data_IF_745021828767
#
_entry.id   IF_745021828767
#
_cell.length_a   1.000
_cell.length_b   1.000
_cell.length_c   1.000
_cell.angle_alpha   90.00
_cell.angle_beta   90.00
_cell.angle_gamma   90.00
#
_symmetry.space_group_name_H-M   'P 1'
#
loop_
_entity.id
_entity.type
_entity.pdbx_description
1 polymer ?
#
# COMPACT_ATOMS: atom_id res chain seq x y z
N UNK A 1 34.24 -81.70 22.12
CA UNK A 1 35.00 -80.32 21.97
C UNK A 1 34.03 -80.05 21.26
N UNK A 2 33.60 -78.85 21.85
CA UNK A 2 32.11 -78.09 21.45
C UNK A 2 32.11 -76.78 21.03
N UNK A 3 32.29 -76.94 19.45
CA UNK A 3 32.25 -75.47 18.39
C UNK A 3 30.87 -74.73 18.82
N UNK A 4 30.63 -73.65 19.21
CA UNK A 4 30.02 -72.61 20.17
C UNK A 4 30.05 -71.81 18.35
N UNK A 5 29.06 -71.76 17.77
CA UNK A 5 28.67 -70.67 16.55
C UNK A 5 28.05 -69.32 17.02
N UNK A 6 29.24 -67.85 17.36
CA UNK A 6 28.83 -67.01 17.35
C UNK A 6 27.81 -66.42 16.31
N UNK A 7 26.68 -66.22 16.09
CA UNK A 7 25.39 -65.65 15.14
C UNK A 7 26.45 -64.02 15.26
N UNK A 8 26.27 -63.44 14.73
CA UNK A 8 25.91 -61.77 14.82
C UNK A 8 25.09 -61.22 13.56
N UNK A 9 24.18 -60.52 14.54
CA UNK A 9 22.80 -60.32 14.42
C UNK A 9 23.57 -58.63 13.66
N UNK A 10 23.25 -58.04 12.61
CA UNK A 10 23.78 -56.85 11.99
C UNK A 10 22.28 -56.52 11.90
N UNK A 11 21.70 -55.60 13.14
CA UNK A 11 20.16 -55.34 12.92
C UNK A 11 20.69 -54.27 12.12
N UNK A 12 20.55 -53.42 10.66
CA UNK A 12 20.07 -52.31 10.02
C UNK A 12 19.30 -51.75 10.38
N UNK A 13 19.42 -50.69 11.03
CA UNK A 13 18.65 -49.73 11.51
C UNK A 13 18.43 -48.95 10.12
N UNK A 14 17.40 -48.98 9.43
CA UNK A 14 17.12 -48.02 8.41
C UNK A 14 16.59 -46.75 8.71
N UNK A 15 17.26 -45.68 9.24
CA UNK A 15 16.93 -44.48 9.49
C UNK A 15 15.83 -43.69 8.35
N UNK A 16 14.59 -43.79 7.99
CA UNK A 16 13.81 -43.08 6.87
C UNK A 16 14.02 -41.36 7.59
N UNK A 17 14.57 -40.94 6.88
CA UNK A 17 14.32 -39.55 6.93
C UNK A 17 13.52 -38.82 5.81
N UNK A 18 12.26 -38.89 6.47
CA UNK A 18 11.31 -38.25 5.70
C UNK A 18 11.68 -36.35 5.60
N UNK A 19 11.96 -36.97 4.38
CA UNK A 19 12.57 -35.54 3.98
C UNK A 19 11.26 -34.86 3.95
N UNK A 20 10.37 -33.87 5.09
CA UNK A 20 9.23 -33.15 4.85
C UNK A 20 10.06 -31.87 4.00
N UNK A 21 9.58 -31.94 2.84
CA UNK A 21 9.28 -30.42 2.25
C UNK A 21 8.90 -29.00 3.24
N UNK A 22 10.08 -28.29 3.40
CA UNK A 22 9.11 -27.05 4.24
C UNK A 22 8.91 -26.40 3.45
N UNK A 23 7.41 -26.89 2.84
CA UNK A 23 6.65 -25.55 1.92
C UNK A 23 7.06 -24.21 3.35
N UNK A 24 7.81 -22.94 2.67
CA UNK A 24 8.03 -22.14 3.37
C UNK A 24 6.91 -21.36 2.93
N UNK A 25 6.29 -20.69 3.95
CA UNK A 25 5.31 -19.60 3.82
C UNK A 25 5.77 -18.50 2.19
N UNK A 26 4.82 -18.42 1.73
CA UNK A 26 4.76 -17.15 0.55
C UNK A 26 3.79 -16.34 0.21
N UNK A 27 4.25 -15.00 0.26
CA UNK A 27 3.68 -13.79 0.12
C UNK A 27 3.90 -13.01 -0.87
N UNK A 28 2.60 -12.99 -2.39
CA UNK A 28 3.14 -12.27 -3.16
C UNK A 28 2.23 -10.69 -3.42
N UNK A 29 3.13 -9.87 -3.53
CA UNK A 29 2.66 -8.21 -3.19
C UNK A 29 2.99 -7.58 -4.69
N UNK A 30 1.62 -6.93 -5.03
CA UNK A 30 1.90 -6.11 -5.93
C UNK A 30 1.92 -4.29 -5.50
N UNK A 31 3.04 -3.56 -5.78
CA UNK A 31 2.97 -2.33 -5.52
C UNK A 31 2.74 -2.01 -7.28
N UNK A 32 1.77 -0.60 -7.38
CA UNK A 32 1.50 -0.39 -8.72
C UNK A 32 1.89 1.31 -8.39
N UNK A 33 2.16 2.27 -9.34
CA UNK A 33 2.17 3.32 -9.06
C UNK A 33 1.24 5.13 -8.95
N UNK A 34 1.41 5.57 -9.19
CA UNK A 34 0.37 6.76 -9.12
C UNK A 34 -1.15 6.46 -9.65
N UNK A 35 -2.17 6.56 -8.85
CA UNK A 35 -3.31 6.74 -9.24
C UNK A 35 -3.96 7.99 -9.74
N UNK A 36 -4.20 8.74 -10.64
CA UNK A 36 -4.55 9.90 -10.59
C UNK A 36 -5.87 9.87 -11.07
N UNK A 37 -6.71 10.96 -10.92
CA UNK A 37 -7.92 11.37 -11.63
C UNK A 37 -8.26 12.79 -12.28
N UNK A 38 -7.14 12.59 -13.45
CA UNK A 38 -7.56 14.22 -14.36
C UNK A 38 -9.08 14.79 -14.93
N UNK A 39 -9.40 16.17 -15.56
CA UNK A 39 -10.68 16.08 -15.83
C UNK A 39 -11.29 15.50 -17.23
N UNK A 40 -10.42 15.08 -17.39
CA UNK A 40 -10.83 13.99 -19.25
C UNK A 40 -11.24 12.65 -18.29
N UNK A 41 -10.44 11.98 -16.78
CA UNK A 41 -11.27 10.89 -16.54
C UNK A 41 -12.17 11.28 -15.95
N UNK A 42 -12.53 12.36 -15.55
CA UNK A 42 -13.64 12.27 -14.39
C UNK A 42 -14.84 12.48 -15.30
N UNK A 43 -14.70 13.26 -16.19
CA UNK A 43 -15.40 13.32 -17.24
C UNK A 43 -15.75 12.28 -18.38
N UNK A 44 -14.89 11.25 -18.70
CA UNK A 44 -15.11 10.38 -19.27
C UNK A 44 -15.87 8.80 -18.31
N UNK A 45 -15.55 8.98 -17.40
CA UNK A 45 -16.48 8.19 -15.95
C UNK A 45 -18.02 8.85 -16.06
N UNK A 46 -18.03 9.91 -15.96
CA UNK A 46 -20.10 10.63 -15.97
C UNK A 46 -20.28 9.52 -16.76
N UNK A 47 -21.27 9.03 -15.73
CA UNK A 47 -22.32 7.61 -16.93
C UNK A 47 -23.79 8.69 -17.06
N UNK A 48 -24.10 9.00 -18.31
CA UNK A 48 -24.78 9.51 -18.61
C UNK A 48 -26.29 8.92 -19.02
N UNK A 49 -26.58 7.70 -18.35
CA UNK A 49 -27.22 7.00 -17.97
C UNK A 49 -27.97 6.55 -16.91
N UNK A 50 -27.02 7.25 -15.48
CA UNK A 50 -27.27 6.64 -14.14
C UNK A 50 -26.21 8.18 -13.71
N UNK A 51 -27.48 8.61 -12.46
CA UNK A 51 -26.62 9.62 -11.80
C UNK A 51 -25.75 9.53 -11.31
N UNK A 52 -24.39 9.38 -11.74
CA UNK A 52 -23.05 8.60 -11.24
C UNK A 52 -21.99 8.59 -12.18
N UNK A 53 -20.81 8.18 -11.64
CA UNK A 53 -19.31 7.46 -12.35
C UNK A 53 -19.08 6.03 -12.30
N UNK A 54 -18.66 5.72 -13.17
CA UNK A 54 -18.35 4.55 -13.61
C UNK A 54 -16.70 4.50 -13.86
N UNK A 55 -16.18 3.48 -13.47
CA UNK A 55 -14.64 3.58 -13.32
C UNK A 55 -14.44 2.48 -13.96
N UNK A 56 -14.92 1.43 -13.62
CA UNK A 56 -14.95 -0.35 -14.13
C UNK A 56 -13.91 -0.19 -15.34
N UNK A 57 -14.35 0.15 -16.24
CA UNK A 57 -13.54 0.24 -17.76
C UNK A 57 -12.57 0.48 -17.47
N UNK A 58 -11.61 1.29 -16.56
CA UNK A 58 -10.55 1.55 -16.50
C UNK A 58 -9.20 0.56 -16.44
N UNK A 59 -9.66 -0.45 -15.43
CA UNK A 59 -9.16 -0.72 -14.94
C UNK A 59 -9.29 -2.52 -15.13
N UNK A 60 -10.22 -2.75 -15.70
CA UNK A 60 -10.46 -4.08 -16.57
C UNK A 60 -9.74 -5.31 -17.02
N UNK A 61 -8.34 -4.25 -17.43
CA UNK A 61 -7.45 -5.20 -17.70
C UNK A 61 -6.02 -5.10 -17.26
N UNK A 62 -5.99 -4.76 -15.79
CA UNK A 62 -5.23 -4.93 -14.99
C UNK A 62 -5.82 -6.11 -13.90
N UNK A 63 -7.17 -6.14 -13.75
CA UNK A 63 -8.27 -6.60 -12.71
C UNK A 63 -7.39 -8.01 -12.42
N UNK A 64 -7.20 -9.15 -13.33
CA UNK A 64 -6.96 -10.17 -13.26
C UNK A 64 -5.38 -10.19 -13.20
N UNK A 65 -4.75 -9.22 -13.43
CA UNK A 65 -3.21 -9.02 -12.47
C UNK A 65 -3.18 -8.66 -11.15
N UNK A 66 -4.06 -7.58 -10.80
CA UNK A 66 -3.73 -7.43 -9.09
C UNK A 66 -4.57 -8.15 -8.35
N UNK A 67 -5.42 -8.65 -8.77
CA UNK A 67 -6.51 -9.63 -8.10
C UNK A 67 -6.27 -10.91 -7.78
N UNK A 68 -4.90 -11.45 -8.48
CA UNK A 68 -4.34 -12.64 -8.40
C UNK A 68 -2.76 -12.57 -7.24
N UNK A 69 -2.68 -11.17 -6.85
CA UNK A 69 -1.77 -11.06 -5.54
C UNK A 69 -2.53 -11.22 -4.23
N UNK A 70 -1.61 -11.80 -3.10
CA UNK A 70 -2.25 -11.91 -1.67
C UNK A 70 -2.53 -10.74 -1.03
N UNK A 71 -2.06 -9.11 -1.23
CA UNK A 71 -1.80 -8.00 -1.26
C UNK A 71 -1.86 -7.11 -2.24
N UNK A 72 -2.78 -5.88 -2.39
CA UNK A 72 -2.21 -5.17 -3.88
C UNK A 72 -2.27 -3.54 -2.91
N UNK A 73 -1.41 -3.01 -3.35
CA UNK A 73 -1.17 -1.49 -2.68
C UNK A 73 -0.59 -0.55 -4.08
N UNK A 74 -1.52 0.47 -4.04
CA UNK A 74 -0.94 1.41 -4.45
C UNK A 74 -1.05 3.03 -4.55
N UNK A 75 -0.59 3.97 -4.62
CA UNK A 75 -0.51 5.58 -4.21
C UNK A 75 -1.46 5.93 -5.56
N UNK A 76 -2.81 6.28 -4.07
CA UNK A 76 -3.68 6.96 -3.61
C UNK A 76 -3.34 8.75 -4.16
N UNK A 77 -2.96 9.61 -5.41
CA UNK A 77 -2.38 10.52 -5.46
C UNK A 77 -3.79 11.23 -6.20
N UNK A 78 -4.91 11.29 -5.36
CA UNK A 78 -6.16 12.30 -5.78
C UNK A 78 -6.69 11.75 -3.80
N UNK A 79 -7.53 13.12 -4.13
CA UNK A 79 -8.54 13.32 -2.61
C UNK A 79 -9.68 12.67 -3.07
N UNK A 80 -10.88 11.93 -2.22
CA UNK A 80 -11.71 11.28 -2.31
C UNK A 80 -12.70 12.80 -1.53
N UNK A 81 -12.47 14.19 -1.99
CA UNK A 81 -13.12 15.13 -0.68
C UNK A 81 -14.71 15.42 -1.48
N UNK A 82 -15.20 14.93 -2.30
CA UNK A 82 -16.65 15.34 -2.35
C UNK A 82 -16.67 16.30 -3.54
N UNK A 83 -17.55 16.74 -4.18
CA UNK A 83 -17.65 17.76 -5.05
C UNK A 83 -17.46 18.98 -4.29
N UNK A 84 -16.84 19.83 -5.13
CA UNK A 84 -16.67 20.10 -6.90
C UNK A 84 -15.60 19.58 -7.60
N UNK A 85 -15.99 17.80 -8.17
CA UNK A 85 -14.95 16.97 -8.83
C UNK A 85 -14.04 17.93 -9.85
N UNK A 86 -12.64 17.53 -9.55
CA UNK A 86 -11.63 18.01 -10.31
C UNK A 86 -10.22 17.52 -10.81
N UNK A 87 -9.61 17.57 -11.74
CA UNK A 87 -8.18 17.05 -11.85
C UNK A 87 -7.27 18.49 -11.52
N UNK A 88 -6.77 18.28 -12.01
CA UNK A 88 -4.68 19.27 -11.60
C UNK A 88 -5.94 20.99 -11.51
N UNK A 89 -5.44 21.52 -11.00
CA UNK A 89 -4.06 21.46 -9.91
C UNK A 89 -4.53 21.34 -8.36
N UNK A 90 -5.64 20.79 -7.88
CA UNK A 90 -6.52 20.39 -6.68
C UNK A 90 -7.20 19.52 -6.75
N UNK A 91 -6.81 17.96 -6.90
CA UNK A 91 -7.56 16.93 -7.09
C UNK A 91 -8.87 16.78 -6.13
N UNK A 92 -9.62 16.53 -6.65
CA UNK A 92 -11.13 15.56 -6.38
C UNK A 92 -11.93 14.58 -7.09
N UNK A 93 -11.46 13.35 -6.80
CA UNK A 93 -12.22 12.56 -7.16
C UNK A 93 -13.70 11.69 -6.86
N UNK A 94 -14.41 11.71 -7.63
CA UNK A 94 -15.33 10.49 -7.21
C UNK A 94 -14.70 9.94 -6.52
N UNK A 95 -16.34 8.93 -5.15
CA UNK A 95 -16.09 8.20 -4.65
C UNK A 95 -16.09 6.74 -5.15
N UNK A 96 -16.45 7.04 -6.48
CA UNK A 96 -16.68 5.51 -7.26
C UNK A 96 -15.04 5.49 -7.94
N UNK A 97 -14.94 5.90 -7.50
CA UNK A 97 -13.04 5.56 -8.39
C UNK A 97 -12.20 4.62 -7.02
N UNK A 98 -12.75 5.10 -6.02
CA UNK A 98 -12.13 4.33 -5.28
C UNK A 98 -13.18 2.84 -4.80
N UNK A 99 -14.29 2.90 -5.13
CA UNK A 99 -15.48 1.27 -5.66
C UNK A 99 -14.45 0.86 -6.75
N UNK A 100 -14.65 1.37 -8.14
CA UNK A 100 -13.39 0.74 -8.67
C UNK A 100 -12.31 -0.04 -8.51
N UNK A 101 -11.43 0.75 -8.13
CA UNK A 101 -9.90 0.24 -7.07
C UNK A 101 -10.03 -0.97 -6.40
N UNK A 102 -11.20 -1.34 -5.09
CA UNK A 102 -12.05 -2.22 -4.88
C UNK A 102 -12.18 -3.40 -5.39
N UNK A 103 -13.06 -3.18 -6.36
CA UNK A 103 -13.14 -4.24 -7.23
C UNK A 103 -12.19 -4.96 -8.27
N UNK A 104 -11.02 -3.67 -8.44
CA UNK A 104 -9.92 -4.15 -9.13
C UNK A 104 -8.97 -5.08 -8.63
N UNK A 105 -9.21 -4.63 -7.46
CA UNK A 105 -7.74 -5.91 -6.28
C UNK A 105 -7.10 -5.21 -5.39
N UNK A 106 -7.46 -3.96 -5.24
CA UNK A 106 -6.59 -3.15 -4.86
C UNK A 106 -6.80 -3.40 -3.07
N UNK A 107 -6.39 -3.84 -2.28
CA UNK A 107 -6.48 -4.03 -0.55
C UNK A 107 -5.73 -2.50 0.30
N UNK A 108 -4.67 -2.30 -0.32
CA UNK A 108 -3.91 -1.01 0.55
C UNK A 108 -3.86 0.35 -0.41
N UNK A 109 -3.94 1.26 0.06
CA UNK A 109 -4.18 2.37 -0.80
C UNK A 109 -2.97 3.86 0.45
N UNK A 110 -1.79 4.14 -0.35
CA UNK A 110 -0.78 4.76 0.43
C UNK A 110 -1.11 6.16 0.16
N UNK A 111 -1.35 7.25 0.80
CA UNK A 111 -1.69 8.47 0.96
C UNK A 111 -0.92 9.76 0.94
N UNK A 112 0.17 9.05 1.18
CA UNK A 112 1.53 10.43 1.45
C UNK A 112 1.79 10.90 -0.09
N UNK A 113 1.47 11.52 -0.80
CA UNK A 113 1.99 11.66 -1.88
C UNK A 113 1.73 13.84 -2.03
N UNK A 114 2.16 14.19 -3.00
CA UNK A 114 1.93 15.77 -3.48
C UNK A 114 1.28 16.23 -3.30
N UNK A 115 -0.18 15.57 -3.70
CA UNK A 115 -1.55 15.95 -3.61
C UNK A 115 -2.64 15.65 -2.55
N UNK A 116 -1.99 14.86 -1.36
CA UNK A 116 -2.57 14.52 -0.03
C UNK A 116 -3.52 15.98 0.26
N UNK A 117 -2.69 17.05 0.12
CA UNK A 117 -3.57 18.13 1.19
C UNK A 117 -4.13 19.18 0.10
N UNK A 118 -4.58 18.74 -1.57
CA UNK A 118 -5.18 19.57 -2.24
C UNK A 118 -6.83 20.23 -1.95
N UNK A 119 -7.20 19.32 -1.07
CA UNK A 119 -8.49 20.04 -0.20
C UNK A 119 -8.53 20.17 1.10
N UNK A 120 -7.26 20.45 1.42
CA UNK A 120 -6.98 20.77 2.88
C UNK A 120 -7.10 19.72 3.89
N UNK A 121 -7.12 19.69 4.77
CA UNK A 121 -7.53 19.27 6.13
C UNK A 121 -8.61 18.33 5.73
N UNK A 122 -10.14 19.12 5.42
CA UNK A 122 -11.04 18.62 5.08
C UNK A 122 -11.53 17.52 4.11
N UNK A 123 -10.35 17.67 3.38
CA UNK A 123 -10.30 16.63 2.13
C UNK A 123 -9.89 15.45 2.52
N UNK A 124 -8.56 15.45 3.25
CA UNK A 124 -7.55 14.54 4.30
C UNK A 124 -8.48 13.30 4.98
N UNK A 125 -9.44 14.13 5.90
CA UNK A 125 -10.18 13.61 6.90
C UNK A 125 -11.13 12.91 5.86
N UNK A 126 -11.99 13.35 4.98
CA UNK A 126 -12.71 12.92 4.09
C UNK A 126 -12.31 11.72 3.16
N UNK A 127 -11.13 11.92 2.75
CA UNK A 127 -10.58 10.45 1.89
C UNK A 127 -10.13 9.91 2.77
N UNK A 128 -9.76 9.81 4.28
CA UNK A 128 -10.14 8.54 5.06
C UNK A 128 -10.77 7.98 5.32
N UNK A 129 -12.15 8.62 6.10
CA UNK A 129 -13.51 8.26 5.63
C UNK A 129 -14.00 7.32 4.65
N UNK A 130 -13.70 7.77 3.35
CA UNK A 130 -14.13 7.55 2.31
C UNK A 130 -13.45 5.67 1.76
N UNK A 131 -11.70 5.73 2.36
CA UNK A 131 -11.48 4.66 2.38
C UNK A 131 -11.69 3.66 3.43
N UNK A 132 -11.92 4.14 4.44
CA UNK A 132 -12.62 3.28 5.49
C UNK A 132 -13.81 2.63 5.06
N UNK A 133 -14.46 3.41 4.73
CA UNK A 133 -15.93 3.39 4.35
C UNK A 133 -16.24 2.05 3.41
N UNK A 134 -15.21 2.01 2.24
CA UNK A 134 -14.64 0.95 1.10
C UNK A 134 -14.09 -0.30 1.60
N UNK A 135 -13.74 -0.10 3.19
CA UNK A 135 -13.07 -1.22 3.42
C UNK A 135 -11.33 -1.61 3.24
N UNK A 136 -10.90 -0.53 2.53
CA UNK A 136 -9.39 -0.10 2.60
C UNK A 136 -8.59 -0.30 3.60
N UNK A 137 -7.35 -0.66 3.59
CA UNK A 137 -6.48 -0.40 4.63
C UNK A 137 -5.89 1.20 3.73
N UNK A 138 -5.53 1.65 4.38
CA UNK A 138 -4.80 2.93 4.17
C UNK A 138 -3.74 3.25 5.44
N UNK A 139 -2.69 4.07 4.57
CA UNK A 139 -1.39 4.51 5.55
C UNK A 139 -0.84 5.66 4.26
N UNK A 140 -0.22 6.61 5.56
CA UNK A 140 0.89 8.04 4.93
C UNK A 140 0.17 9.10 5.27
N UNK A 141 -1.50 9.36 5.60
CA UNK A 141 -2.01 10.50 5.95
C UNK A 141 -3.23 10.06 6.73
N UNK A 142 -3.07 11.03 8.17
CA UNK A 142 -3.94 10.84 9.21
C UNK A 142 -4.76 11.92 10.15
N UNK A 143 -6.09 11.29 10.63
CA UNK A 143 -6.79 12.92 10.56
C UNK A 143 -6.25 13.40 12.11
N UNK A 144 -5.64 12.83 12.86
CA UNK A 144 -4.55 13.46 14.48
C UNK A 144 -2.99 12.55 14.28
N UNK A 145 -2.72 13.02 15.33
CA UNK A 145 -1.29 12.39 16.03
C UNK A 145 -1.92 10.96 17.22
N UNK A 146 -3.15 11.02 17.34
CA UNK A 146 -3.21 9.85 17.74
C UNK A 146 -3.67 8.64 16.82
N UNK A 147 -4.33 8.88 16.00
CA UNK A 147 -4.59 7.78 15.21
C UNK A 147 -3.03 7.31 14.44
N UNK A 148 -2.90 8.38 14.20
CA UNK A 148 -0.78 8.08 13.77
C UNK A 148 -0.42 7.09 14.86
N UNK A 149 -0.43 7.58 15.71
CA UNK A 149 0.85 6.80 16.95
C UNK A 149 -0.41 5.31 16.95
N UNK A 150 -1.14 4.74 16.46
CA UNK A 150 -1.98 3.66 16.98
C UNK A 150 -1.84 2.90 15.78
N UNK A 151 -1.55 3.56 14.65
CA UNK A 151 -1.83 2.64 13.17
C UNK A 151 -0.50 3.07 12.15
N UNK A 152 0.57 3.53 12.47
CA UNK A 152 1.45 3.73 11.82
C UNK A 152 2.83 3.05 12.97
N UNK A 153 3.79 2.43 12.33
CA UNK A 153 3.97 2.01 11.03
C UNK A 153 2.48 0.84 10.89
N UNK A 154 2.00 0.67 9.40
CA UNK A 154 1.26 -0.19 8.98
C UNK A 154 1.90 -1.28 9.03
N UNK A 155 1.00 -2.39 9.72
CA UNK A 155 1.52 -3.75 10.33
C UNK A 155 -0.04 -4.74 9.61
N UNK A 156 0.75 -5.75 8.46
CA UNK A 156 -0.30 -6.53 7.50
C UNK A 156 0.38 -7.53 8.01
N UNK A 157 -0.37 -8.79 8.31
CA UNK A 157 -0.24 -9.93 8.52
C UNK A 157 -0.78 -10.97 7.48
N UNK A 158 -0.25 -11.71 6.40
CA UNK A 158 -0.51 -12.51 5.37
C UNK A 158 -0.18 -13.80 5.26
N UNK A 159 -0.84 -15.03 5.08
CA UNK A 159 0.23 -16.13 5.18
C UNK A 159 0.82 -16.43 5.95
N UNK A 160 0.97 -16.09 7.18
CA UNK A 160 2.09 -16.28 8.51
C UNK A 160 3.30 -15.10 8.11
N UNK A 161 3.47 -14.30 7.54
CA UNK A 161 3.99 -13.18 7.21
C UNK A 161 3.46 -12.07 7.43
N UNK A 162 4.66 -11.27 7.97
CA UNK A 162 4.38 -9.72 8.94
C UNK A 162 4.88 -8.98 8.01
N UNK A 163 4.57 -8.29 7.68
CA UNK A 163 4.66 -6.64 6.90
C UNK A 163 4.72 -5.55 7.70
N UNK A 164 5.55 -4.89 8.03
CA UNK A 164 5.62 -3.03 8.01
C UNK A 164 5.57 -2.24 6.88
N UNK A 165 4.75 -1.89 6.57
CA UNK A 165 4.75 -0.79 6.19
C UNK A 165 5.07 0.53 6.09
N UNK A 166 6.16 1.56 5.78
CA UNK A 166 6.12 3.10 5.79
C UNK A 166 5.73 3.66 4.94
N UNK A 167 4.68 4.79 4.58
CA UNK A 167 4.72 5.46 3.19
C UNK A 167 4.78 7.02 3.59
N UNK A 168 5.83 7.71 3.05
CA UNK A 168 6.44 9.08 2.91
C UNK A 168 6.54 10.08 1.83
N UNK A 169 6.00 11.16 1.75
CA UNK A 169 6.82 11.98 0.56
C UNK A 169 7.24 13.06 0.69
N UNK A 170 7.99 13.04 -0.05
CA UNK A 170 8.81 14.18 -0.27
C UNK A 170 8.61 15.73 -0.06
N UNK A 171 6.94 16.42 -0.07
CA UNK A 171 6.31 17.03 0.40
C UNK A 171 4.71 17.13 -0.32
N UNK A 172 4.13 18.30 -0.34
CA UNK A 172 2.56 18.39 -0.51
C UNK A 172 2.78 19.67 -1.43
N UNK A 173 2.92 19.92 -2.72
CA UNK A 173 2.93 21.21 -3.56
C UNK A 173 3.39 22.51 -2.78
N UNK A 174 3.95 22.61 -1.53
CA UNK A 174 4.10 23.97 -0.98
C UNK A 174 2.81 23.83 -0.19
N UNK A 175 1.93 22.96 0.03
CA UNK A 175 0.52 23.40 1.09
C UNK A 175 1.23 23.09 2.57
N UNK A 176 0.49 22.81 3.64
CA UNK A 176 0.81 22.84 4.73
C UNK A 176 0.00 22.50 5.64
N UNK A 177 -0.11 21.09 6.28
CA UNK A 177 -1.30 20.57 6.89
C UNK A 177 -1.79 21.14 7.91
N UNK A 178 -2.89 21.08 7.85
CA UNK A 178 -4.09 22.02 8.97
C UNK A 178 -3.88 20.83 9.97
N UNK A 179 -3.63 21.35 11.67
CA UNK A 179 -3.81 20.74 12.36
C UNK A 179 -5.00 20.47 13.07
N UNK A 180 -5.68 19.18 13.25
CA UNK A 180 -5.22 18.28 13.32
C UNK A 180 -4.11 17.01 12.89
N UNK A 181 -4.68 17.38 10.86
CA UNK A 181 -4.33 15.94 9.93
C UNK A 181 -2.54 16.49 9.89
N UNK A 182 -2.72 15.31 9.55
CA UNK A 182 -0.63 14.73 9.63
C UNK A 182 -0.92 14.32 8.40
N UNK A 183 0.51 14.63 7.14
CA UNK A 183 1.32 14.10 6.55
C UNK A 183 2.58 13.40 6.74
N UNK A 184 2.94 12.30 6.28
CA UNK A 184 4.37 11.81 6.68
C UNK A 184 5.43 12.12 5.67
N UNK A 185 5.73 12.89 6.10
CA UNK A 185 7.30 13.66 5.54
C UNK A 185 8.46 12.81 5.03
N UNK A 186 8.83 12.79 4.31
CA UNK A 186 10.84 12.74 3.95
C UNK A 186 11.29 13.20 4.82
N UNK A 187 11.25 13.07 6.42
CA UNK A 187 11.66 13.28 7.27
C UNK A 187 12.70 12.47 7.95
N UNK A 188 14.22 12.61 8.16
CA UNK A 188 15.03 11.73 8.36
C UNK A 188 14.57 10.77 10.30
N UNK A 189 14.58 11.84 10.74
CA UNK A 189 14.23 11.97 12.25
C UNK A 189 12.96 10.87 12.60
N UNK A 190 12.18 11.36 12.07
CA UNK A 190 10.84 11.03 11.93
C UNK A 190 10.63 9.22 11.33
N UNK A 191 11.55 9.45 10.28
CA UNK A 191 12.18 8.24 9.35
C UNK A 191 12.41 6.95 10.69
N UNK A 192 13.86 7.45 11.05
CA UNK A 192 14.29 6.40 11.86
C UNK A 192 13.94 6.28 12.91
N UNK A 193 12.57 7.29 14.04
CA UNK A 193 11.74 6.59 14.97
C UNK A 193 10.73 5.61 14.62
N UNK A 194 10.41 5.46 13.21
CA UNK A 194 9.33 4.99 13.14
C UNK A 194 9.28 3.37 12.27
N UNK A 195 10.77 3.62 11.88
CA UNK A 195 11.61 2.10 11.94
C UNK A 195 12.12 1.39 12.79
N UNK A 196 12.35 2.38 14.19
CA UNK A 196 12.58 1.72 15.48
C UNK A 196 11.03 0.93 15.64
N UNK A 197 9.69 2.07 15.53
CA UNK A 197 8.58 1.60 16.32
C UNK A 197 8.16 0.24 15.44
N UNK A 198 8.49 0.26 13.92
CA UNK A 198 8.39 -0.93 12.80
C UNK A 198 8.94 -2.29 13.71
N UNK A 199 10.39 -2.02 13.46
CA UNK A 199 11.02 -3.07 14.56
C UNK A 199 10.68 -4.08 15.79
N UNK A 200 10.40 -2.97 16.40
CA UNK A 200 9.31 -3.25 17.88
C UNK A 200 7.78 -4.42 17.12
N UNK A 201 7.36 -3.95 16.04
CA UNK A 201 6.43 -5.37 15.63
C UNK A 201 7.06 -6.21 15.32
N UNK A 202 8.32 -6.34 15.13
CA UNK A 202 8.57 -7.74 14.54
C UNK A 202 8.80 -8.65 13.60
N UNK A 203 8.59 -7.51 12.30
CA UNK A 203 7.80 -7.79 10.67
C UNK A 203 9.21 -9.04 10.73
N UNK A 204 8.54 -9.84 9.60
CA UNK A 204 9.51 -10.44 8.71
C UNK A 204 10.23 -9.45 7.47
N UNK A 205 9.42 -8.34 6.80
CA UNK A 205 9.94 -7.51 6.13
C UNK A 205 8.92 -6.29 6.38
N UNK A 206 10.32 -4.96 6.30
CA UNK A 206 9.72 -3.78 6.21
C UNK A 206 10.25 -3.04 5.04
N UNK A 207 8.52 -2.99 4.48
CA UNK A 207 8.98 -2.12 3.32
C UNK A 207 8.27 -0.52 3.14
N UNK A 208 9.29 0.62 2.62
CA UNK A 208 9.43 1.39 3.07
C UNK A 208 9.05 2.29 1.30
N UNK A 209 7.73 2.57 1.23
CA UNK A 209 7.36 3.08 -0.30
C UNK A 209 7.08 5.33 0.06
N UNK A 210 8.04 5.48 -0.88
CA UNK A 210 8.15 6.90 -1.29
C UNK A 210 7.51 7.33 -2.48
N UNK A 211 6.98 8.76 -2.21
CA UNK A 211 6.28 9.38 -3.17
C UNK A 211 7.18 10.73 -3.00
N UNK A 212 8.13 10.35 -4.35
CA UNK A 212 9.20 10.89 -4.71
C UNK A 212 9.72 11.60 -6.25
N UNK A 213 9.30 13.14 -6.41
CA UNK A 213 9.73 13.49 -7.13
C UNK A 213 9.26 15.20 -7.41
N UNK A 214 10.35 16.00 -8.44
CA UNK A 214 10.15 17.04 -8.64
C UNK A 214 8.75 17.12 -9.92
N UNK A 215 7.95 17.83 -9.37
CA UNK A 215 6.70 18.20 -10.93
C UNK A 215 7.49 17.78 -12.13
N UNK A 216 6.44 17.63 -13.45
CA UNK A 216 7.00 17.06 -14.55
C UNK A 216 8.17 18.45 -15.45
N UNK A 217 8.09 19.62 -14.58
CA UNK A 217 8.89 20.60 -15.32
C UNK A 217 10.31 20.20 -14.83
N UNK A 218 10.64 19.28 -13.79
CA UNK A 218 11.91 19.44 -13.32
C UNK A 218 11.82 17.84 -12.85
N UNK A 219 12.23 16.78 -13.74
CA UNK A 219 12.66 15.94 -14.09
C UNK A 219 14.41 15.66 -13.65
N UNK A 220 14.43 15.35 -12.11
CA UNK A 220 16.01 14.88 -12.29
C UNK A 220 15.92 13.44 -12.72
N UNK A 221 16.25 13.61 -13.92
CA UNK A 221 17.01 12.28 -14.68
C UNK A 221 17.38 11.44 -13.67
N UNK A 222 16.88 10.26 -13.07
CA UNK A 222 17.25 9.35 -12.47
C UNK A 222 19.10 9.23 -13.28
N UNK A 223 19.82 9.81 -12.48
CA UNK A 223 21.45 9.65 -13.12
C UNK A 223 21.71 8.42 -13.76
N UNK A 224 21.67 8.50 -15.20
CA UNK A 224 22.50 7.34 -16.06
C UNK A 224 23.92 7.10 -15.89
N UNK A 225 24.03 6.09 -15.39
CA UNK A 225 25.20 5.07 -14.85
C UNK A 225 25.83 5.61 -16.31
N UNK A 226 27.00 6.67 -16.07
CA UNK A 226 27.81 6.65 -17.56
C UNK A 226 28.75 5.59 -18.04
#
# INVERSE_FOLDING_TARGET
MNFMKFALFFSAILSFQVLCSQDYPTLRIIFTGDIMGHDSQIESALNTGTAGYDYTSCFRYLEPYLSSADITAGNLEVTLAGPPYKGYPAFSSPDELGTALHETGFDILLTANNHALDRGRAGVERTIEQLEQQGFIHTGTFKNAFTRALTYPLIVEKNGIRLAILNITYGTNGLSPEPPAIVNYLDTIQILEDLEKASGARPDFTVVTVHWGLSLIHISEPTRPY
#
